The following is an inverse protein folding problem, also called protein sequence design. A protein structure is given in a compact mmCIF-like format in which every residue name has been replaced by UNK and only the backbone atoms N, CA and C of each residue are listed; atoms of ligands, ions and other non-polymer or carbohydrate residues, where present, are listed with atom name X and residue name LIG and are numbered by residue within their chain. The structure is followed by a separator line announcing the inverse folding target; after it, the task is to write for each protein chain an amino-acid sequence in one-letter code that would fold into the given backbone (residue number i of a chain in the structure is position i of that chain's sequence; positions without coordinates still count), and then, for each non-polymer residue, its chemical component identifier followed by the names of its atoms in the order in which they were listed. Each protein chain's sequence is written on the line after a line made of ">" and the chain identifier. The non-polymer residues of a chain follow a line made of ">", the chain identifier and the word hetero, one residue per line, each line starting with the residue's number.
data_IF_884231433227
#
_entry.id   IF_884231433227
#
_cell.length_a   1.000
_cell.length_b   1.000
_cell.length_c   1.000
_cell.angle_alpha   90.00
_cell.angle_beta   90.00
_cell.angle_gamma   90.00
#
_symmetry.space_group_name_H-M   'P 1'
#
loop_
_entity.id
_entity.type
_entity.pdbx_description
1 polymer ?
#
# COMPACT_ATOMS: atom_id res chain seq x y z
N UNK A 1 -1.32 -11.73 -20.07
CA UNK A 1 -0.42 -10.56 -19.22
C UNK A 1 0.91 -10.06 -19.90
N UNK A 2 0.76 -8.91 -19.21
CA UNK A 2 1.55 -7.67 -19.79
C UNK A 2 2.47 -7.60 -18.86
N UNK A 3 3.58 -7.29 -19.08
CA UNK A 3 4.78 -6.57 -18.68
C UNK A 3 4.44 -5.22 -18.96
N UNK A 4 3.90 -4.13 -18.10
CA UNK A 4 3.76 -3.16 -18.05
C UNK A 4 4.67 -1.78 -17.87
N UNK A 5 5.37 -1.90 -17.17
CA UNK A 5 6.14 -1.04 -16.26
C UNK A 5 7.69 -2.42 -15.70
N UNK A 6 8.89 -1.92 -16.28
CA UNK A 6 9.79 -2.03 -15.08
C UNK A 6 11.15 -1.29 -14.83
N UNK A 7 12.10 -1.17 -13.90
CA UNK A 7 12.72 -0.31 -13.13
C UNK A 7 13.72 -1.14 -12.77
N UNK A 8 14.93 -0.20 -12.22
CA UNK A 8 16.14 -0.81 -11.10
C UNK A 8 15.98 0.57 -10.36
N UNK A 9 16.60 0.15 -8.75
CA UNK A 9 16.78 0.87 -8.08
C UNK A 9 18.24 0.46 -7.31
N UNK A 10 18.99 1.17 -6.77
CA UNK A 10 20.15 0.89 -5.96
C UNK A 10 21.82 0.37 -6.73
N UNK A 11 21.33 1.62 -7.87
CA UNK A 11 22.35 1.34 -9.13
C UNK A 11 22.34 0.23 -9.78
N UNK A 12 21.08 -0.59 -9.82
CA UNK A 12 20.80 -1.94 -10.93
C UNK A 12 20.78 -3.18 -9.82
N UNK A 13 21.17 -2.81 -8.31
CA UNK A 13 21.35 -3.94 -7.19
C UNK A 13 19.94 -4.49 -7.30
N UNK A 14 18.82 -4.18 -7.43
CA UNK A 14 17.45 -4.42 -7.40
C UNK A 14 16.72 -4.18 -8.17
N UNK A 15 16.09 -5.40 -9.58
CA UNK A 15 15.48 -4.45 -10.31
C UNK A 15 13.58 -5.42 -10.37
N UNK A 16 12.95 -4.62 -10.84
CA UNK A 16 11.31 -4.96 -10.40
C UNK A 16 11.02 -4.88 -11.89
N UNK A 17 9.19 -5.57 -12.09
CA UNK A 17 8.53 -5.33 -13.42
C UNK A 17 7.41 -5.27 -12.28
N UNK A 18 6.54 -4.73 -13.31
CA UNK A 18 4.63 -5.22 -12.68
C UNK A 18 3.94 -6.10 -14.31
N UNK A 19 3.74 -6.61 -13.51
CA UNK A 19 3.18 -7.42 -14.61
C UNK A 19 1.21 -7.23 -14.54
N UNK A 20 0.70 -6.67 -15.52
CA UNK A 20 -1.04 -6.17 -15.57
C UNK A 20 -1.82 -7.33 -15.26
N UNK A 21 -2.73 -7.41 -14.57
CA UNK A 21 -4.00 -8.43 -14.89
C UNK A 21 -4.99 -7.27 -15.37
N UNK A 22 -5.98 -8.09 -15.26
CA UNK A 22 -7.18 -7.43 -16.07
C UNK A 22 -7.64 -6.60 -14.82
N UNK A 23 -8.30 -5.35 -15.25
CA UNK A 23 -8.65 -4.20 -14.12
C UNK A 23 -10.12 -4.58 -14.03
N UNK A 24 -10.85 -4.24 -13.08
CA UNK A 24 -11.82 -4.04 -12.52
C UNK A 24 -12.70 -2.76 -11.44
N UNK A 25 -13.74 -2.80 -11.12
CA UNK A 25 -14.40 -1.08 -10.99
C UNK A 25 -14.75 -1.50 -9.47
N UNK A 26 -14.63 -0.92 -8.61
CA UNK A 26 -15.01 -0.55 -7.25
C UNK A 26 -16.24 0.33 -7.62
N UNK A 27 -17.29 -0.05 -6.95
CA UNK A 27 -18.69 0.78 -7.03
C UNK A 27 -19.07 0.69 -8.80
N UNK A 28 -18.44 0.27 -9.52
CA UNK A 28 -18.49 0.59 -10.75
C UNK A 28 -17.92 1.68 -11.75
N UNK A 29 -17.42 2.56 -10.95
CA UNK A 29 -17.09 3.52 -11.73
C UNK A 29 -15.05 4.12 -11.03
N UNK A 30 -14.75 3.54 -9.92
CA UNK A 30 -12.95 3.23 -9.39
C UNK A 30 -12.67 2.47 -10.28
N UNK A 31 -11.85 2.58 -11.08
CA UNK A 31 -10.67 1.70 -11.72
C UNK A 31 -10.02 1.45 -10.67
N UNK A 32 -9.58 -0.05 -10.54
CA UNK A 32 -8.40 -0.61 -9.88
C UNK A 32 -7.51 -1.68 -11.12
N UNK A 33 -6.37 -1.87 -11.04
CA UNK A 33 -6.02 -2.21 -11.66
C UNK A 33 -4.97 -3.40 -10.94
N UNK A 34 -4.99 -4.47 -10.84
CA UNK A 34 -3.96 -5.69 -10.43
C UNK A 34 -3.05 -5.83 -11.01
N UNK A 35 -2.17 -6.26 -10.47
CA UNK A 35 -0.50 -6.48 -10.63
C UNK A 35 0.15 -7.24 -9.88
N UNK A 36 1.28 -7.52 -10.48
CA UNK A 36 2.03 -8.83 -9.74
C UNK A 36 3.71 -7.92 -9.92
N UNK A 37 4.05 -7.74 -8.73
CA UNK A 37 5.53 -6.94 -8.56
C UNK A 37 5.83 -8.30 -8.69
N UNK A 38 6.94 -8.28 -8.91
CA UNK A 38 7.75 -9.21 -9.29
C UNK A 38 9.61 -8.59 -9.44
N UNK A 39 10.42 -8.79 -7.99
CA UNK A 39 11.57 -7.97 -7.77
C UNK A 39 12.36 -9.16 -7.41
N UNK A 40 13.72 -8.91 -8.14
CA UNK A 40 14.94 -9.62 -7.89
C UNK A 40 16.31 -9.05 -7.68
N UNK A 41 16.88 -9.40 -6.44
CA UNK A 41 18.08 -8.65 -5.79
C UNK A 41 19.61 -9.27 -7.00
N UNK A 42 20.29 -8.76 -7.56
CA UNK A 42 21.77 -9.29 -8.12
C UNK A 42 22.87 -8.60 -7.24
N UNK A 43 22.59 -8.90 -5.38
CA UNK A 43 23.19 -8.96 -4.50
C UNK A 43 23.64 -9.82 -4.02
N UNK A 44 22.69 -11.24 -4.47
CA UNK A 44 23.56 -12.43 -3.79
C UNK A 44 22.76 -12.78 -2.27
N UNK A 45 21.64 -11.65 -2.09
CA UNK A 45 21.27 -11.69 -0.80
C UNK A 45 19.69 -12.23 -1.25
N UNK A 46 19.10 -11.30 -2.27
CA UNK A 46 17.71 -11.14 -2.80
C UNK A 46 17.00 -12.05 -3.18
N UNK A 47 16.25 -13.25 -2.78
CA UNK A 47 15.55 -13.85 -3.36
C UNK A 47 14.51 -13.04 -4.70
N UNK A 48 13.80 -13.81 -5.71
CA UNK A 48 13.00 -13.78 -6.49
C UNK A 48 11.58 -13.48 -5.85
N UNK A 49 11.29 -12.40 -5.20
CA UNK A 49 9.75 -11.94 -5.14
C UNK A 49 8.70 -11.56 -6.01
N UNK A 50 7.58 -12.34 -6.11
CA UNK A 50 6.23 -12.23 -6.78
C UNK A 50 5.32 -11.47 -5.34
N UNK A 51 5.33 -10.44 -5.68
CA UNK A 51 4.23 -9.43 -4.58
C UNK A 51 2.75 -9.40 -5.13
N UNK A 52 1.89 -9.91 -5.52
CA UNK A 52 0.47 -8.92 -5.43
C UNK A 52 0.12 -7.64 -5.08
N UNK A 53 -0.65 -6.43 -5.98
CA UNK A 53 -0.14 -5.89 -5.90
C UNK A 53 -1.79 -4.93 -6.80
N UNK A 54 -1.82 -3.84 -5.83
CA UNK A 54 -3.46 -3.22 -7.05
C UNK A 54 -2.96 -1.31 -7.49
N UNK A 55 -2.87 -1.08 -8.71
CA UNK A 55 -3.40 0.41 -8.50
C UNK A 55 -4.62 0.73 -8.73
N UNK A 56 -4.87 1.62 -8.12
CA UNK A 56 -5.78 2.98 -8.55
C UNK A 56 -6.02 3.95 -9.37
N UNK A 57 -6.11 3.55 -10.90
CA UNK A 57 -5.83 4.08 -11.59
C UNK A 57 -6.23 6.08 -11.86
N UNK A 58 -6.99 6.38 -11.00
CA UNK A 58 -6.98 7.99 -11.35
C UNK A 58 -5.57 8.68 -10.22
N UNK A 59 -5.37 7.86 -8.95
CA UNK A 59 -4.87 8.33 -8.04
C UNK A 59 -2.80 7.70 -8.36
N UNK A 60 -3.14 6.78 -8.83
CA UNK A 60 -1.96 5.74 -8.71
C UNK A 60 -1.42 5.03 -7.35
N UNK A 61 -2.70 5.70 -6.73
CA UNK A 61 -2.45 4.56 -5.47
C UNK A 61 -1.93 3.14 -5.45
N UNK A 62 -0.79 2.46 -5.28
CA UNK A 62 -0.73 1.21 -4.68
C UNK A 62 -1.27 0.54 -3.45
N UNK A 63 -1.84 -0.38 -3.59
CA UNK A 63 -2.30 -1.05 -2.62
C UNK A 63 -1.83 -2.53 -2.68
N UNK A 64 -1.29 -3.24 -1.42
CA UNK A 64 -0.54 -4.15 -1.28
C UNK A 64 -1.85 -4.95 -1.10
N UNK A 65 -2.10 -6.27 -1.37
CA UNK A 65 -2.86 -7.53 -1.49
C UNK A 65 -2.25 -7.81 -0.14
N UNK A 66 -2.97 -8.26 0.82
CA UNK A 66 -2.97 -9.44 2.16
C UNK A 66 -3.45 -11.01 1.76
N UNK A 67 -2.43 -11.62 1.79
CA UNK A 67 -3.01 -13.17 2.15
C UNK A 67 -2.97 -13.37 3.28
N UNK A 68 -4.22 -13.61 4.08
CA UNK A 68 -4.67 -14.02 5.22
C UNK A 68 -3.34 -15.38 5.14
N UNK A 69 -2.84 -14.91 6.37
CA UNK A 69 -1.52 -15.73 6.83
C UNK A 69 -1.96 -17.02 7.36
N UNK A 70 -2.90 -18.29 6.95
CA UNK A 70 -3.12 -19.19 7.57
C UNK A 70 -1.81 -20.05 8.52
N UNK A 71 -0.50 -19.79 8.58
CA UNK A 71 0.60 -20.25 8.39
C UNK A 71 0.82 -19.30 10.55
N UNK A 72 0.05 -18.06 10.40
CA UNK A 72 0.21 -17.13 11.44
C UNK A 72 -0.65 -17.39 13.05
N UNK A 73 -1.54 -18.68 12.62
CA UNK A 73 -2.25 -19.23 13.86
C UNK A 73 -1.54 -20.11 14.34
N UNK A 74 -0.91 -20.85 12.94
CA UNK A 74 0.29 -22.22 14.10
C UNK A 74 1.44 -21.63 14.90
N UNK A 75 1.88 -20.09 14.85
CA UNK A 75 3.37 -19.72 15.36
C UNK A 75 2.77 -18.79 16.96
N UNK A 76 1.68 -18.95 17.12
CA UNK A 76 1.63 -17.97 18.81
C UNK A 76 1.93 -16.30 18.37
N UNK A 77 1.47 -15.71 17.58
CA UNK A 77 2.00 -14.43 17.18
C UNK A 77 1.20 -13.94 16.75
N UNK A 78 -0.56 -13.71 17.42
CA UNK A 78 -1.36 -13.12 17.43
C UNK A 78 -1.45 -11.59 16.74
N UNK A 79 -0.02 -10.94 17.58
CA UNK A 79 0.29 -9.36 17.30
C UNK A 79 0.81 -8.86 16.06
N UNK A 80 0.68 -9.77 14.72
CA UNK A 80 2.20 -9.51 13.98
C UNK A 80 0.72 -8.90 12.92
N UNK A 81 0.76 -7.59 12.40
CA UNK A 81 0.36 -6.78 11.36
C UNK A 81 0.35 -7.33 10.02
N UNK A 82 -1.18 -7.85 9.54
CA UNK A 82 -1.54 -8.14 7.81
C UNK A 82 0.51 -7.95 7.66
N UNK A 83 0.81 -9.38 6.65
CA UNK A 83 1.91 -9.07 6.16
C UNK A 83 1.62 -8.97 4.46
N UNK A 84 2.58 -8.07 3.88
CA UNK A 84 2.39 -8.05 2.73
C UNK A 84 2.29 -9.21 2.22
N UNK A 85 1.44 -9.66 0.91
CA UNK A 85 1.07 -11.11 0.46
C UNK A 85 2.83 -11.45 -0.68
N UNK A 86 3.65 -12.15 0.10
CA UNK A 86 5.00 -11.94 -1.05
C UNK A 86 5.40 -13.35 -1.24
N UNK A 87 5.45 -14.30 -2.35
CA UNK A 87 5.93 -15.43 -2.87
C UNK A 87 7.40 -15.40 -3.01
N UNK A 88 8.25 -16.13 -2.18
CA UNK A 88 9.68 -15.93 -2.39
C UNK A 88 10.20 -17.03 -3.38
N UNK A 89 10.71 -17.14 -3.99
CA UNK A 89 11.34 -17.93 -5.02
C UNK A 89 12.95 -17.80 -4.71
N UNK A 90 13.50 -18.90 -3.94
CA UNK A 90 15.19 -19.03 -3.62
C UNK A 90 16.06 -19.16 -4.87
N UNK A 91 16.86 -18.63 -5.19
CA UNK A 91 18.09 -18.94 -6.61
C UNK A 91 18.69 -20.55 -6.30
N UNK A 92 18.09 -21.53 -5.17
CA UNK A 92 19.15 -22.40 -5.08
C UNK A 92 17.88 -23.52 -5.49
N UNK A 93 18.60 -25.04 -5.88
CA UNK A 93 17.41 -25.46 -6.17
C UNK A 93 17.36 -26.14 -7.68
N UNK A 94 16.51 -27.15 -8.24
CA UNK A 94 16.45 -27.61 -9.70
C UNK A 94 15.28 -26.47 -10.07
N UNK A 95 15.68 -26.29 -11.69
CA UNK A 95 14.49 -25.25 -11.65
C UNK A 95 13.41 -25.80 -12.64
N UNK A 96 13.04 -26.67 -12.17
CA UNK A 96 11.76 -27.25 -12.79
C UNK A 96 10.91 -27.25 -11.20
N UNK A 97 11.83 -27.73 -10.20
CA UNK A 97 10.65 -27.51 -8.71
C UNK A 97 10.36 -25.87 -8.47
N UNK A 98 11.47 -25.05 -9.45
CA UNK A 98 11.01 -23.39 -9.01
C UNK A 98 10.40 -23.38 -10.22
N UNK A 99 9.69 -23.87 -10.72
CA UNK A 99 8.62 -23.52 -12.43
C UNK A 99 7.46 -24.05 -11.15
N UNK A 100 7.44 -25.18 -11.06
CA UNK A 100 6.06 -25.74 -10.09
C UNK A 100 6.07 -24.62 -8.92
N UNK A 101 7.05 -23.99 -7.63
CA UNK A 101 6.65 -22.99 -6.85
C UNK A 101 6.22 -21.70 -7.59
N UNK A 102 6.67 -20.86 -8.78
CA UNK A 102 5.91 -20.02 -9.37
C UNK A 102 4.84 -20.49 -9.60
N UNK A 103 4.20 -21.97 -10.31
CA UNK A 103 2.63 -22.07 -11.16
C UNK A 103 1.92 -22.24 -9.57
N UNK A 104 2.40 -22.66 -8.55
CA UNK A 104 1.94 -22.39 -7.26
C UNK A 104 1.44 -20.80 -6.88
N UNK A 105 2.45 -20.08 -6.67
CA UNK A 105 2.43 -18.68 -6.65
C UNK A 105 1.03 -18.18 -7.25
N UNK A 106 1.27 -18.38 -8.47
CA UNK A 106 0.25 -17.48 -9.29
C UNK A 106 -1.37 -18.27 -9.62
N UNK A 107 -1.72 -19.74 -8.57
CA UNK A 107 -2.59 -19.65 -8.73
C UNK A 107 -3.10 -19.28 -7.32
N UNK A 108 -2.31 -19.05 -6.04
CA UNK A 108 -2.59 -18.07 -4.97
C UNK A 108 -3.17 -17.00 -5.11
N UNK A 109 -2.12 -16.11 -6.04
CA UNK A 109 -2.43 -14.59 -6.47
C UNK A 109 -3.87 -14.14 -6.86
N UNK A 110 -4.56 -15.86 -7.94
CA UNK A 110 -6.22 -15.74 -8.01
C UNK A 110 -7.10 -15.28 -6.71
N UNK A 111 -7.00 -16.13 -5.47
CA UNK A 111 -7.56 -16.02 -4.72
C UNK A 111 -7.09 -14.85 -4.11
N UNK A 112 -5.98 -14.75 -3.82
CA UNK A 112 -5.48 -13.31 -3.27
C UNK A 112 -6.52 -11.84 -3.64
N UNK A 113 -6.82 -11.87 -5.22
CA UNK A 113 -6.93 -10.77 -5.80
C UNK A 113 -8.81 -10.94 -5.65
N UNK A 114 -9.47 -12.07 -5.35
CA UNK A 114 -10.61 -12.38 -4.99
C UNK A 114 -11.30 -11.96 -3.85
N UNK A 115 -10.26 -12.37 -2.66
CA UNK A 115 -10.14 -11.46 -1.26
C UNK A 115 -9.76 -10.47 -1.57
N UNK A 116 -9.01 -9.79 -1.73
CA UNK A 116 -8.81 -8.56 -2.12
C UNK A 116 -10.89 -7.63 -2.73
N UNK A 117 -11.00 -7.74 -3.75
CA UNK A 117 -11.58 -7.21 -4.16
C UNK A 117 -13.05 -7.68 -2.94
N UNK A 118 -13.52 -8.21 -2.47
CA UNK A 118 -14.62 -8.68 -1.66
C UNK A 118 -14.30 -7.49 -0.26
N UNK A 119 -12.97 -7.12 -0.09
CA UNK A 119 -12.53 -6.70 1.13
C UNK A 119 -12.96 -4.85 -0.13
N UNK A 120 -12.39 -4.73 -0.82
CA UNK A 120 -12.57 -3.57 -1.31
C UNK A 120 -14.04 -2.77 -1.45
N UNK A 121 -15.13 -4.03 -1.85
CA UNK A 121 -16.58 -3.88 -2.07
C UNK A 121 -16.83 -3.61 -0.80
N UNK A 122 -16.44 -4.62 0.29
CA UNK A 122 -16.92 -4.17 2.03
C UNK A 122 -16.76 -2.61 2.19
N UNK A 123 -15.37 -2.05 2.08
CA UNK A 123 -14.98 -0.60 2.21
C UNK A 123 -15.91 0.17 1.83
N UNK A 124 -16.46 0.04 -0.09
CA UNK A 124 -16.91 1.08 -0.80
C UNK A 124 -18.73 1.22 -0.14
N UNK A 125 -19.14 -0.38 0.45
CA UNK A 125 -20.52 -0.05 0.81
C UNK A 125 -20.38 0.80 2.17
N UNK A 126 -19.58 1.17 3.10
CA UNK A 126 -19.37 1.80 4.16
C UNK A 126 -19.07 3.08 4.21
N UNK A 127 -20.51 3.73 4.39
CA UNK A 127 -20.32 4.91 4.81
C UNK A 127 -19.97 5.88 5.96
N UNK A 128 -18.99 6.29 5.74
CA UNK A 128 -18.00 7.59 6.81
C UNK A 128 -18.39 8.62 6.87
N UNK A 129 -19.24 9.93 7.87
CA UNK A 129 -19.36 10.87 8.44
C UNK A 129 -18.04 11.75 8.54
N UNK A 130 -18.24 13.04 8.63
CA UNK A 130 -16.89 13.80 8.85
C UNK A 130 -16.01 13.67 10.05
N UNK A 131 -16.42 12.98 11.18
CA UNK A 131 -16.27 12.46 11.93
C UNK A 131 -15.62 11.42 12.45
N UNK A 132 -15.94 10.64 11.69
CA UNK A 132 -15.53 9.19 11.42
C UNK A 132 -14.12 9.68 10.15
N UNK A 133 -13.91 10.08 9.42
CA UNK A 133 -13.12 10.50 8.47
C UNK A 133 -12.15 11.00 9.46
N UNK A 134 -12.61 12.22 10.20
CA UNK A 134 -11.47 13.02 10.84
C UNK A 134 -10.54 12.29 11.77
N UNK A 135 -11.25 11.61 12.59
CA UNK A 135 -10.92 10.54 13.84
C UNK A 135 -9.50 9.56 12.96
N UNK A 136 -10.53 8.83 12.02
CA UNK A 136 -9.37 8.08 10.90
C UNK A 136 -8.14 8.67 10.71
N UNK A 137 -7.94 9.65 10.03
CA UNK A 137 -6.97 10.51 9.34
C UNK A 137 -6.01 11.25 10.56
N UNK A 138 -6.59 11.39 11.79
CA UNK A 138 -5.93 12.02 12.38
C UNK A 138 -5.46 10.79 13.53
N UNK A 139 -5.91 9.26 13.58
CA UNK A 139 -5.37 8.42 14.08
C UNK A 139 -4.68 7.66 13.40
N UNK A 140 -4.73 7.91 11.77
CA UNK A 140 -3.64 6.97 10.50
C UNK A 140 -2.07 7.85 11.15
N UNK A 141 -2.66 9.45 11.29
CA UNK A 141 -1.04 10.24 11.16
C UNK A 141 -0.52 10.40 12.17
N UNK A 142 -0.91 9.86 13.45
CA UNK A 142 -0.52 9.62 15.05
C UNK A 142 0.04 8.72 15.03
N UNK A 143 -0.41 7.62 14.51
CA UNK A 143 0.17 5.96 14.69
C UNK A 143 1.61 6.12 13.50
N UNK A 144 1.71 6.38 12.58
CA UNK A 144 2.88 6.59 11.62
C UNK A 144 3.83 7.91 11.68
N UNK A 145 3.27 8.86 12.42
CA UNK A 145 4.31 10.14 11.97
C UNK A 145 4.66 11.06 13.50
N UNK A 146 3.44 10.37 14.38
CA UNK A 146 3.79 10.69 15.98
C UNK A 146 2.56 11.32 16.14
N UNK A 147 2.42 11.48 17.53
CA UNK A 147 1.42 12.02 18.59
C UNK A 147 1.45 13.60 17.73
N UNK A 148 -0.13 13.72 18.03
CA UNK A 148 -0.76 15.61 17.24
C UNK A 148 -0.16 16.10 18.76
N UNK A 149 0.66 17.30 19.35
CA UNK A 149 0.55 18.21 20.53
C UNK A 149 -0.93 18.80 20.49
N UNK A 150 -1.80 18.21 21.53
CA UNK A 150 -2.79 18.89 22.02
C UNK A 150 -2.63 20.63 22.48
N UNK A 151 -1.46 20.81 23.10
CA UNK A 151 -1.16 22.03 23.45
C UNK A 151 0.25 22.36 23.51
N UNK A 152 0.59 22.41 22.65
CA UNK A 152 1.81 22.43 22.18
C UNK A 152 2.86 23.78 23.01
N UNK A 153 3.65 23.46 24.02
CA UNK A 153 4.63 24.07 25.04
C UNK A 153 5.82 24.80 24.07
N UNK A 154 6.23 24.65 23.24
CA UNK A 154 7.16 25.21 22.20
C UNK A 154 7.23 25.33 21.32
N UNK A 155 7.79 26.36 20.19
CA UNK A 155 8.06 26.32 18.56
C UNK A 155 8.21 24.87 18.14
N UNK A 156 9.01 24.40 18.68
CA UNK A 156 9.04 22.77 18.19
C UNK A 156 7.70 21.85 17.81
N UNK A 157 6.99 21.72 19.64
CA UNK A 157 5.74 21.25 18.88
C UNK A 157 4.86 22.16 18.36
N UNK A 158 4.86 23.53 18.01
CA UNK A 158 3.76 24.56 17.44
C UNK A 158 3.92 23.29 16.04
N UNK A 159 5.18 23.90 15.54
CA UNK A 159 5.69 23.60 13.80
C UNK A 159 5.02 21.85 13.99
N UNK A 160 5.21 20.71 14.76
CA UNK A 160 4.75 19.71 14.79
C UNK A 160 3.28 19.32 14.50
N UNK A 161 2.50 19.97 15.58
CA UNK A 161 0.96 20.43 15.19
C UNK A 161 0.65 21.04 14.01
N UNK A 162 1.45 22.20 13.56
CA UNK A 162 0.82 22.82 12.03
C UNK A 162 1.49 21.51 10.57
N UNK A 163 2.63 20.85 10.88
CA UNK A 163 2.31 19.70 10.17
C UNK A 163 1.77 18.86 10.08
N UNK A 164 1.10 18.15 10.79
CA UNK A 164 -0.14 17.32 11.11
C UNK A 164 -1.58 17.98 10.75
N UNK A 165 -1.60 19.16 10.65
CA UNK A 165 -2.91 19.93 10.74
C UNK A 165 -3.27 20.11 9.18
N UNK A 166 -1.96 20.35 8.69
CA UNK A 166 -1.65 20.81 7.38
C UNK A 166 -2.05 19.21 6.52
N UNK A 167 -1.11 17.91 6.83
CA UNK A 167 -1.18 17.10 6.20
C UNK A 167 -2.98 16.56 6.35
N UNK A 168 -3.21 16.60 7.68
CA UNK A 168 -5.22 15.66 7.76
C UNK A 168 -5.74 16.68 6.54
N UNK A 169 -5.54 18.09 6.65
CA UNK A 169 -6.92 19.02 5.70
C UNK A 169 -5.86 18.57 4.13
N UNK A 170 -4.97 18.44 3.72
CA UNK A 170 -4.32 17.64 2.77
C UNK A 170 -5.25 15.99 2.20
N UNK A 171 -5.21 15.38 2.92
CA UNK A 171 -6.36 14.01 3.27
C UNK A 171 -7.18 14.52 2.60
N UNK A 172 -8.37 14.89 3.47
CA UNK A 172 -9.44 16.26 3.64
C UNK A 172 -9.83 16.81 2.25
N UNK A 173 -9.02 17.16 1.56
CA UNK A 173 -9.02 17.46 0.44
C UNK A 173 -9.21 16.57 -0.66
N UNK A 174 -8.00 15.85 -0.75
CA UNK A 174 -7.95 14.35 -1.61
C UNK A 174 -9.75 13.23 -1.32
N UNK A 175 -10.13 13.05 -0.41
CA UNK A 175 -11.12 12.73 0.24
C UNK A 175 -12.32 13.58 -0.79
N UNK A 176 -12.56 14.76 -0.31
CA UNK A 176 -14.09 15.16 -1.13
C UNK A 176 -13.24 15.56 -3.09
N UNK A 177 -12.31 15.41 -3.03
CA UNK A 177 -11.72 15.47 -4.48
C UNK A 177 -12.01 14.27 -4.99
N UNK A 178 -12.59 13.30 -4.76
CA UNK A 178 -12.63 11.69 -4.77
C UNK A 178 -13.84 11.09 -4.55
N UNK A 179 -14.41 12.11 -4.41
CA UNK A 179 -16.30 11.49 -3.84
C UNK A 179 -16.79 11.32 -5.04
N UNK A 180 -16.38 11.59 -6.26
CA UNK A 180 -17.44 11.26 -7.47
C UNK A 180 -17.03 9.73 -7.59
N UNK A 181 -15.65 8.94 -7.48
CA UNK A 181 -15.37 8.36 -7.79
C UNK A 181 -15.74 7.03 -6.73
N UNK A 182 -14.67 7.32 -5.22
CA UNK A 182 -14.65 6.14 -4.64
C UNK A 182 -15.80 6.91 -3.57
N UNK A 183 -16.64 8.06 -3.87
CA UNK A 183 -17.52 8.30 -2.09
C UNK A 183 -17.62 8.61 -1.16
N UNK A 184 -18.39 9.10 -0.28
CA UNK A 184 -18.02 9.13 1.32
C UNK A 184 -17.90 7.73 2.05
N UNK A 185 -17.14 7.19 1.85
CA UNK A 185 -17.21 5.41 1.98
C UNK A 185 -15.49 5.32 2.97
N UNK A 186 -15.62 4.25 3.77
CA UNK A 186 -14.59 4.37 3.98
C UNK A 186 -13.20 3.77 2.97
N UNK A 187 -13.60 3.09 1.90
CA UNK A 187 -12.65 3.11 0.72
C UNK A 187 -12.00 4.64 0.28
N UNK A 188 -13.17 5.07 -0.08
CA UNK A 188 -12.56 6.68 -0.20
C UNK A 188 -11.91 7.43 0.88
N UNK A 189 -11.99 7.02 2.49
CA UNK A 189 -11.33 7.50 3.42
C UNK A 189 -9.64 6.80 3.61
N UNK A 190 -9.81 5.72 3.22
CA UNK A 190 -8.25 4.72 2.97
C UNK A 190 -7.67 5.31 1.75
N UNK A 191 -8.48 5.63 0.85
CA UNK A 191 -7.36 6.18 -0.72
C UNK A 191 -6.74 7.66 -0.13
N UNK A 192 -7.75 8.25 0.88
CA UNK A 192 -7.52 9.99 0.88
C UNK A 192 -6.16 9.74 1.44
N UNK A 193 -6.32 9.04 2.63
CA UNK A 193 -4.80 8.34 3.61
C UNK A 193 -3.97 7.94 2.71
N UNK A 194 -3.63 6.82 1.81
CA UNK A 194 -2.98 6.24 0.97
C UNK A 194 -2.55 7.23 -0.25
N UNK A 195 -2.99 8.06 -0.78
CA UNK A 195 -2.53 8.65 -1.82
C UNK A 195 -2.23 10.24 -1.15
N UNK A 196 -2.70 10.71 -0.25
CA UNK A 196 -1.48 11.49 0.91
C UNK A 196 0.24 11.01 0.87
N UNK A 197 0.08 10.07 1.12
CA UNK A 197 1.34 9.10 1.91
C UNK A 197 2.19 9.11 1.07
N UNK A 198 1.83 8.46 -0.34
CA UNK A 198 2.47 8.20 -1.54
C UNK A 198 2.64 9.07 -3.03
N UNK A 199 1.99 9.78 -3.26
CA UNK A 199 2.14 11.18 -3.60
C UNK A 199 2.38 12.44 -3.02
N UNK A 200 1.43 12.99 -2.35
CA UNK A 200 1.38 14.59 -1.46
C UNK A 200 2.35 14.72 -0.59
N UNK A 201 2.48 13.58 -0.11
CA UNK A 201 3.97 13.85 0.67
C UNK A 201 5.56 14.46 0.45
N UNK A 202 5.48 15.41 1.55
CA UNK A 202 6.85 16.35 0.85
C UNK A 202 8.42 15.41 0.57
N UNK A 203 9.05 14.95 -0.42
CA UNK A 203 10.17 14.08 -0.95
C UNK A 203 11.39 14.71 -0.03
N UNK A 204 11.75 13.75 1.02
CA UNK A 204 13.04 14.27 2.03
C UNK A 204 14.00 13.96 1.24
N UNK A 205 14.88 14.82 1.24
CA UNK A 205 16.74 14.63 0.48
C UNK A 205 16.76 16.04 -0.40
N UNK A 206 18.49 16.10 -0.49
CA UNK A 206 18.93 17.29 -1.46
C UNK A 206 18.62 16.72 -2.99
N UNK A 207 18.94 15.54 -3.06
CA UNK A 207 19.11 15.16 -4.31
C UNK A 207 17.38 14.54 -4.80
N UNK A 208 16.88 15.13 -5.89
CA UNK A 208 15.80 14.70 -6.00
C UNK A 208 15.47 13.77 -6.74
N UNK A 209 16.59 12.74 -7.52
CA UNK A 209 16.34 11.67 -7.97
C UNK A 209 16.36 10.81 -7.04
N UNK A 210 17.40 10.37 -6.14
CA UNK A 210 17.58 9.67 -4.77
C UNK A 210 16.10 9.52 -3.88
N UNK A 211 16.12 11.21 -3.75
CA UNK A 211 14.49 11.21 -2.93
C UNK A 211 13.28 10.51 -3.82
N UNK A 212 13.04 10.26 -4.83
CA UNK A 212 12.39 9.31 -5.78
C UNK A 212 12.41 8.19 -5.51
N UNK A 213 14.14 7.57 -5.85
CA UNK A 213 14.22 6.32 -5.62
C UNK A 213 13.80 5.37 -4.33
N UNK A 214 14.23 6.77 -3.13
CA UNK A 214 13.80 6.23 -1.98
C UNK A 214 12.27 6.25 -1.72
N UNK A 215 11.59 7.02 -2.22
CA UNK A 215 9.83 6.52 -2.41
C UNK A 215 9.35 5.88 -2.45
N UNK A 216 9.93 5.21 -4.52
CA UNK A 216 9.53 4.09 -4.78
C UNK A 216 9.82 3.04 -4.51
N UNK A 217 10.71 2.85 -3.43
CA UNK A 217 11.67 1.43 -2.75
C UNK A 217 10.28 1.58 -1.66
N UNK A 218 10.14 2.77 -0.96
CA UNK A 218 9.40 2.75 0.23
C UNK A 218 7.83 2.08 0.12
N UNK A 219 7.24 2.83 -1.28
CA UNK A 219 5.68 2.60 -1.69
C UNK A 219 6.08 0.94 -2.39
N UNK A 220 7.04 0.53 -2.58
CA UNK A 220 6.25 -0.77 -2.84
C UNK A 220 7.02 -2.26 -2.34
N UNK A 221 8.02 -1.84 -1.25
CA UNK A 221 9.01 -2.92 -0.54
C UNK A 221 9.41 -2.51 0.61
N UNK A 222 8.59 -1.13 1.61
CA UNK A 222 9.27 -0.76 2.50
C UNK A 222 8.12 0.01 3.39
N UNK A 223 8.39 0.66 4.45
CA UNK A 223 7.19 1.26 5.58
C UNK A 223 6.82 1.75 4.79
N UNK A 224 6.16 2.33 3.97
CA UNK A 224 4.71 3.38 3.39
C UNK A 224 3.88 1.87 2.81
N UNK A 225 4.62 0.81 2.15
CA UNK A 225 3.85 -0.37 2.02
C UNK A 225 2.70 -1.02 3.13
N UNK A 226 3.66 -1.05 4.36
CA UNK A 226 3.49 -1.45 5.57
C UNK A 226 2.05 -0.60 5.84
N UNK A 227 2.28 0.49 6.00
CA UNK A 227 1.48 2.17 6.15
C UNK A 227 0.31 1.83 5.82
N UNK A 228 0.13 1.34 4.51
CA UNK A 228 -1.07 1.49 3.48
C UNK A 228 -1.98 0.29 3.79
N UNK A 229 -1.15 -0.75 4.29
CA UNK A 229 -2.08 -2.50 5.09
C UNK A 229 -2.56 -1.57 6.08
N UNK A 230 -1.84 -1.18 6.96
CA UNK A 230 -2.40 -0.66 8.42
C UNK A 230 -3.76 0.41 8.08
N UNK A 231 -3.47 1.05 7.08
CA UNK A 231 -4.75 1.82 6.73
C UNK A 231 -5.65 1.03 6.15
N UNK A 232 -5.36 0.42 5.36
CA UNK A 232 -6.23 -0.86 5.04
C UNK A 232 -7.30 -1.46 6.14
N UNK A 233 -6.59 -2.08 6.84
CA UNK A 233 -7.28 -2.99 8.03
C UNK A 233 -8.14 -2.03 9.09
N UNK A 234 -7.51 -0.83 9.49
CA UNK A 234 -7.70 0.62 9.73
C UNK A 234 -9.58 0.95 9.95
N UNK A 235 -9.62 1.12 7.91
CA UNK A 235 -10.65 1.10 7.28
C UNK A 235 -11.64 0.11 7.70
N UNK A 236 -11.57 -1.25 7.14
CA UNK A 236 -12.00 -2.07 7.78
C UNK A 236 -12.88 -2.00 8.98
N UNK A 237 -12.82 -1.32 9.65
CA UNK A 237 -13.09 -1.36 11.64
C UNK A 237 -13.65 0.16 11.48
N UNK A 238 -13.70 1.09 10.56
CA UNK A 238 -14.61 2.11 10.17
C UNK A 238 -16.47 1.69 10.17
#
# INVERSE_FOLDING_TARGET
>A
MLIESAGSIRNGRKVWFLIKGESFSVRGADEVTPYICASCGHDGCTALRLTPTTVRVCCSNTLHMVIPDHDAADRGRADRLPRQACYVVRHCGKIDQKIQEARAALALYGQSLAAMRERMDVLSGRDVNGGQLERFLVQMYSRHFGAIPANPQDAHEQRRRDQAMEAIAAMIRRFEGDRALAGTTAWGAMNAYTGWLQNDRPLRGKDPVRAREKQVHSRLFGVDADRSLEAFAAALAL
#
